data_IF_733902320834
#
_entry.id   IF_733902320834
#
_cell.length_a   1.000
_cell.length_b   1.000
_cell.length_c   1.000
_cell.angle_alpha   90.00
_cell.angle_beta   90.00
_cell.angle_gamma   90.00
#
_symmetry.space_group_name_H-M   'P 1'
#
loop_
_entity.id
_entity.type
_entity.pdbx_description
1 polymer ?
#
# COMPACT_ATOMS: atom_id res chain seq x y z
N UNK A 1 24.06 -11.26 -7.49
CA UNK A 1 23.31 -10.73 -7.75
C UNK A 1 21.87 -11.84 -6.99
N UNK A 2 21.80 -13.08 -6.86
CA UNK A 2 20.82 -13.59 -6.08
C UNK A 2 20.23 -13.05 -4.61
N UNK A 3 21.60 -13.24 -3.75
CA UNK A 3 21.35 -12.90 -2.19
C UNK A 3 20.24 -11.70 -2.06
N UNK A 4 20.75 -10.89 -2.83
CA UNK A 4 19.75 -9.13 -3.04
C UNK A 4 18.29 -9.52 -3.76
N UNK A 5 18.27 -10.82 -4.31
CA UNK A 5 16.69 -11.20 -4.80
C UNK A 5 16.00 -11.88 -3.77
N UNK A 6 16.54 -12.66 -2.89
CA UNK A 6 16.40 -13.67 -1.79
C UNK A 6 16.06 -12.74 -0.61
N UNK A 7 16.59 -11.60 -0.22
CA UNK A 7 16.38 -10.44 1.07
C UNK A 7 15.12 -10.02 0.38
N UNK A 8 14.59 -9.36 -1.19
CA UNK A 8 13.80 -8.86 -1.64
C UNK A 8 12.53 -9.20 -1.54
N UNK A 9 12.79 -10.51 -1.29
CA UNK A 9 11.48 -11.60 -1.84
C UNK A 9 11.15 -12.01 -0.58
N UNK A 10 11.99 -12.13 0.51
CA UNK A 10 11.92 -12.66 2.08
C UNK A 10 11.20 -11.17 2.70
N UNK A 11 11.66 -10.04 2.12
CA UNK A 11 10.83 -8.54 2.85
C UNK A 11 9.63 -8.89 2.15
N UNK A 12 8.61 -8.72 0.88
CA UNK A 12 7.85 -8.39 0.71
C UNK A 12 7.02 -9.61 1.24
N UNK A 13 7.64 -11.28 1.43
CA UNK A 13 6.62 -11.96 1.75
C UNK A 13 6.55 -11.51 3.55
N UNK A 14 7.31 -11.09 3.90
CA UNK A 14 6.97 -10.50 5.66
C UNK A 14 6.25 -9.41 5.34
N UNK A 15 5.66 -8.52 4.84
CA UNK A 15 5.29 -7.33 4.74
C UNK A 15 3.70 -8.15 4.05
N UNK A 16 3.63 -8.49 3.09
CA UNK A 16 2.56 -9.85 3.10
C UNK A 16 1.95 -10.82 4.13
N UNK A 17 2.28 -10.88 5.34
CA UNK A 17 1.99 -11.97 6.63
C UNK A 17 1.75 -10.65 7.44
N UNK A 18 2.18 -9.84 7.55
CA UNK A 18 2.01 -8.33 8.35
C UNK A 18 0.46 -8.25 8.28
N UNK A 19 0.59 -7.61 6.56
CA UNK A 19 -0.60 -6.96 7.05
C UNK A 19 -1.70 -7.91 6.17
N UNK A 20 -1.45 -9.50 6.24
CA UNK A 20 -2.51 -10.07 6.24
C UNK A 20 -3.30 -10.63 7.47
N UNK A 21 -2.26 -10.53 8.88
CA UNK A 21 -2.69 -10.75 9.79
C UNK A 21 -3.30 -9.51 10.78
N UNK A 22 -3.78 -8.23 10.12
CA UNK A 22 -4.52 -7.03 10.11
C UNK A 22 -6.22 -7.52 10.30
N UNK A 23 -6.84 -7.11 11.01
CA UNK A 23 -8.46 -6.71 11.05
C UNK A 23 -8.57 -6.02 10.09
N UNK A 24 -8.36 -6.07 8.94
CA UNK A 24 -9.14 -5.17 7.49
C UNK A 24 -9.49 -5.91 6.42
N UNK A 25 -10.34 -5.82 5.68
CA UNK A 25 -10.99 -5.77 4.41
C UNK A 25 -10.05 -6.54 3.69
N UNK A 26 -10.43 -7.46 2.40
CA UNK A 26 -9.22 -7.54 1.31
C UNK A 26 -9.29 -6.58 0.80
N UNK A 27 -10.02 -5.33 0.18
CA UNK A 27 -9.65 -4.06 -0.37
C UNK A 27 -8.65 -3.48 -0.09
N UNK A 28 -8.73 -3.36 1.79
CA UNK A 28 -7.87 -2.41 2.58
C UNK A 28 -6.37 -3.06 2.50
N UNK A 29 -6.59 -4.93 2.39
CA UNK A 29 -5.09 -5.23 2.62
C UNK A 29 -4.60 -5.31 1.14
N UNK A 30 -5.34 -5.41 0.38
CA UNK A 30 -4.63 -5.49 -1.11
C UNK A 30 -3.85 -3.60 -1.51
N UNK A 31 -4.65 -3.08 -0.92
CA UNK A 31 -4.35 -1.36 -1.07
C UNK A 31 -2.90 -1.25 -0.27
N UNK A 32 -3.06 -1.51 0.90
CA UNK A 32 -1.82 -1.18 1.89
C UNK A 32 -0.58 -2.09 1.63
N UNK A 33 -0.93 -3.26 0.42
CA UNK A 33 0.21 -4.06 -0.04
C UNK A 33 0.80 -3.33 -0.79
N UNK A 34 -0.05 -2.69 -2.06
CA UNK A 34 0.76 -1.86 -2.70
C UNK A 34 1.48 -0.60 -2.54
N UNK A 35 0.76 -0.48 -1.52
CA UNK A 35 1.42 1.15 -0.53
C UNK A 35 3.07 0.57 -0.19
N UNK A 36 3.01 -0.60 0.29
CA UNK A 36 4.36 -0.57 1.49
C UNK A 36 5.46 -1.47 0.09
N UNK A 37 4.72 -2.09 -0.64
CA UNK A 37 5.77 -2.23 -1.66
C UNK A 37 6.31 -1.05 -2.28
N UNK A 38 5.25 -0.05 -2.84
CA UNK A 38 6.10 1.40 -3.03
C UNK A 38 6.91 1.73 -2.24
N UNK A 39 6.67 1.57 -1.17
CA UNK A 39 7.86 2.39 -0.04
C UNK A 39 8.88 1.57 -0.49
N UNK A 40 9.13 0.29 -0.10
CA UNK A 40 9.96 -0.92 -0.04
C UNK A 40 10.82 -0.76 -1.21
N UNK A 41 10.63 -0.57 -2.48
CA UNK A 41 11.25 -0.44 -3.39
C UNK A 41 11.23 1.13 -3.74
N UNK A 42 10.89 2.22 -3.52
CA UNK A 42 11.01 3.73 -3.88
C UNK A 42 10.24 4.04 -5.11
N UNK A 43 9.67 3.46 -5.39
CA UNK A 43 9.34 3.51 -7.09
C UNK A 43 8.78 4.70 -7.38
N UNK A 44 8.35 5.37 -6.65
CA UNK A 44 7.57 6.74 -6.89
C UNK A 44 7.74 7.88 -6.11
N UNK A 45 8.61 7.62 -5.19
CA UNK A 45 9.44 8.50 -4.23
C UNK A 45 8.38 8.17 -3.00
N UNK A 46 8.13 7.11 -2.99
CA UNK A 46 6.89 6.72 -1.40
C UNK A 46 5.24 7.41 -1.52
N UNK A 47 4.97 7.45 -2.60
CA UNK A 47 3.47 8.70 -3.10
C UNK A 47 3.15 7.99 -4.28
N UNK A 48 1.53 7.72 -3.74
CA UNK A 48 0.94 6.99 -4.94
C UNK A 48 -0.51 7.70 -4.76
N UNK A 49 -0.99 8.32 -5.78
CA UNK A 49 -2.70 8.65 -6.02
C UNK A 49 -3.56 7.48 -6.22
N UNK A 50 -4.86 8.10 -5.67
CA UNK A 50 -5.80 6.84 -6.25
C UNK A 50 -6.21 6.82 -7.89
N UNK A 51 -5.41 7.30 -8.59
CA UNK A 51 -5.77 7.37 -9.97
C UNK A 51 -4.43 6.07 -10.63
N UNK A 52 -3.53 6.10 -9.52
CA UNK A 52 -2.42 5.54 -10.27
C UNK A 52 -2.49 3.94 -9.52
N UNK A 53 -3.11 3.52 -8.26
CA UNK A 53 -3.66 2.74 -7.61
C UNK A 53 -4.61 2.04 -8.45
N UNK A 54 -5.56 2.92 -9.09
CA UNK A 54 -6.35 1.99 -10.45
C UNK A 54 -5.79 1.77 -11.56
N UNK A 55 -5.01 2.48 -12.08
CA UNK A 55 -4.06 1.80 -13.54
C UNK A 55 -3.51 0.88 -12.49
N UNK A 56 -2.57 0.68 -11.05
CA UNK A 56 -1.72 -0.66 -10.95
C UNK A 56 -2.68 -1.70 -11.01
N UNK A 57 -3.65 -1.98 -10.17
CA UNK A 57 -5.09 -3.08 -9.88
C UNK A 57 -5.29 -4.07 -10.68
N UNK A 58 -5.59 -2.72 -12.10
CA UNK A 58 -6.59 -3.25 -13.35
C UNK A 58 -7.78 -3.88 -12.79
N UNK A 59 -8.56 -3.84 -11.81
CA UNK A 59 -9.27 -5.08 -11.60
C UNK A 59 -10.95 -4.24 -11.15
N UNK A 60 -12.07 -4.21 -12.01
CA UNK A 60 -13.56 -3.76 -11.62
C UNK A 60 -13.92 -3.92 -10.50
N UNK A 61 -13.28 -4.92 -9.26
CA UNK A 61 -13.77 -4.96 -8.00
C UNK A 61 -13.16 -3.30 -7.18
N UNK A 62 -12.27 -2.79 -7.70
CA UNK A 62 -11.95 -1.05 -7.20
C UNK A 62 -11.81 -0.26 -8.05
N UNK A 63 -13.77 -0.13 -8.20
CA UNK A 63 -14.54 1.16 -8.29
C UNK A 63 -13.91 2.53 -7.67
N UNK A 64 -13.56 3.25 -8.51
CA UNK A 64 -12.69 4.61 -7.74
C UNK A 64 -13.45 5.08 -6.26
N UNK A 65 -14.77 4.55 -5.83
CA UNK A 65 -15.89 4.94 -5.32
C UNK A 65 -15.30 4.43 -4.06
N UNK A 66 -15.00 3.06 -3.85
CA UNK A 66 -14.76 1.78 -3.33
C UNK A 66 -13.37 2.13 -2.88
N UNK A 67 -11.98 2.68 -3.72
CA UNK A 67 -10.82 2.79 -3.51
C UNK A 67 -10.72 4.20 -2.45
N UNK A 68 -11.46 5.14 -2.81
CA UNK A 68 -11.45 6.13 -2.17
C UNK A 68 -12.24 6.15 -0.47
N UNK A 69 -12.91 4.91 -0.44
CA UNK A 69 -13.44 4.79 0.73
C UNK A 69 -12.96 3.72 1.45
N UNK A 70 -12.04 3.02 0.80
CA UNK A 70 -10.70 2.06 1.85
C UNK A 70 -9.91 2.84 2.10
N UNK A 71 -9.47 4.14 1.24
CA UNK A 71 -8.26 4.85 1.60
C UNK A 71 -8.68 5.53 2.60
N UNK A 72 -9.72 6.53 3.15
CA UNK A 72 -10.07 7.03 4.07
C UNK A 72 -10.08 6.19 5.29
N UNK A 73 -10.37 5.07 4.82
CA UNK A 73 -10.80 4.23 6.45
C UNK A 73 -9.33 3.47 7.02
N UNK A 74 -8.54 3.21 5.74
CA UNK A 74 -7.09 3.32 6.39
C UNK A 74 -6.08 4.49 7.07
N UNK A 75 -6.72 5.95 6.17
CA UNK A 75 -5.98 6.72 7.03
C UNK A 75 -6.69 7.26 8.36
N UNK A 76 -7.96 6.52 8.44
CA UNK A 76 -8.91 6.73 9.93
C UNK A 76 -8.24 5.74 10.80
N UNK A 77 -7.63 4.63 10.24
CA UNK A 77 -7.20 3.77 11.37
C UNK A 77 -5.19 3.81 11.56
N UNK A 78 -4.92 4.99 11.10
CA UNK A 78 -3.48 5.75 11.33
C UNK A 78 -2.26 4.58 10.02
N UNK A 79 -2.66 3.90 9.26
CA UNK A 79 -2.14 3.25 8.39
C UNK A 79 -1.59 4.08 7.63
N UNK A 80 -1.88 4.69 6.49
CA UNK A 80 -1.63 5.63 5.78
C UNK A 80 -1.44 7.10 6.39
N UNK A 81 -1.47 8.38 5.48
CA UNK A 81 -1.15 9.64 5.36
C UNK A 81 -1.66 10.30 4.12
N UNK A 82 -2.41 11.42 4.36
CA UNK A 82 -2.56 12.27 3.23
C UNK A 82 -1.39 13.47 3.04
N UNK A 83 -0.52 13.15 1.88
CA UNK A 83 0.65 14.28 1.87
C UNK A 83 0.28 14.99 0.90
N UNK A 84 -0.20 15.30 -0.12
CA UNK A 84 -0.88 15.80 -1.37
C UNK A 84 -2.37 16.06 -1.26
N UNK A 85 -3.24 16.90 -1.86
CA UNK A 85 -4.76 17.31 -1.83
C UNK A 85 -5.10 17.34 -3.43
N UNK A 86 -4.25 17.69 -4.15
CA UNK A 86 -4.17 17.17 -5.82
C UNK A 86 -3.02 17.50 -6.48
N UNK A 87 -2.81 15.67 -7.32
CA UNK A 87 -3.82 14.89 -6.88
C UNK A 87 -3.52 14.60 -5.47
N UNK A 88 -4.93 13.53 -4.88
CA UNK A 88 -4.93 13.59 -3.50
C UNK A 88 -3.58 11.68 -3.38
N UNK A 89 -2.49 12.03 -2.89
CA UNK A 89 -1.41 11.07 -2.52
C UNK A 89 -1.37 11.07 -1.31
N UNK A 90 -1.09 9.56 -1.36
CA UNK A 90 -0.46 9.05 0.90
C UNK A 90 0.39 8.23 0.39
N UNK A 91 1.40 8.41 1.52
CA UNK A 91 2.08 7.66 2.14
C UNK A 91 2.06 6.88 3.63
N UNK A 92 2.35 5.78 3.49
CA UNK A 92 2.67 4.81 4.43
C UNK A 92 3.01 5.57 5.78
N UNK A 93 2.53 5.42 6.66
CA UNK A 93 3.25 5.59 8.34
C UNK A 93 3.60 5.13 9.22
N UNK A 94 2.73 3.44 9.32
CA UNK A 94 3.39 2.44 9.73
C UNK A 94 4.99 1.95 8.92
N UNK A 95 5.91 1.17 9.94
CA UNK A 95 6.87 0.80 9.12
C UNK A 95 6.60 -0.78 8.94
N UNK A 96 6.19 -1.59 8.35
CA UNK A 96 6.37 -3.05 8.49
C UNK A 96 7.37 -4.03 8.61
N UNK A 97 8.67 -3.12 8.58
CA UNK A 97 10.14 -3.80 8.51
C UNK A 97 10.81 -3.32 9.43
N UNK A 98 10.43 -2.69 10.50
CA UNK A 98 11.27 -2.55 11.96
C UNK A 98 10.33 -3.63 12.41
N UNK A 99 11.33 -3.84 13.69
CA UNK A 99 11.40 -5.07 14.31
C UNK A 99 10.71 -4.21 15.92
#
# INVERSE_FOLDING_TARGET
>A
MLVKLDKLNSQVNILNKKINQLDLSEIEKNLLFVLAQNDLFDLNHHQLSNKDLLVILKDEKYARTRLDKAMKELESKGYITKIKKSPTTYKLVVDFLET
#
